data_IF_029352884425
#
_entry.id   IF_029352884425
#
_cell.length_a   1.000
_cell.length_b   1.000
_cell.length_c   1.000
_cell.angle_alpha   90.00
_cell.angle_beta   90.00
_cell.angle_gamma   90.00
#
_symmetry.space_group_name_H-M   'P 1'
#
loop_
_entity.id
_entity.type
_entity.pdbx_description
1 polymer ?
#
# COMPACT_ATOMS: atom_id res chain seq x y z
N UNK A 1 -29.31 -54.05 -31.48
CA UNK A 1 -28.90 -53.74 -31.89
C UNK A 1 -27.34 -52.59 -31.86
N UNK A 2 -26.79 -52.91 -30.88
CA UNK A 2 -25.30 -53.14 -30.88
C UNK A 2 -24.60 -53.20 -32.31
N UNK A 3 -23.53 -52.37 -32.00
CA UNK A 3 -22.37 -52.85 -32.90
C UNK A 3 -21.35 -51.17 -32.88
N UNK A 4 -20.57 -51.26 -32.32
CA UNK A 4 -19.03 -50.99 -32.41
C UNK A 4 -18.77 -50.65 -33.97
N UNK A 5 -17.87 -49.95 -34.32
CA UNK A 5 -16.45 -49.15 -33.73
C UNK A 5 -15.86 -49.24 -34.89
N UNK A 6 -14.52 -48.51 -34.99
CA UNK A 6 -12.89 -48.69 -35.21
C UNK A 6 -13.22 -47.35 -36.67
N UNK A 7 -12.08 -45.77 -36.31
CA UNK A 7 -11.28 -45.12 -36.76
C UNK A 7 -10.99 -45.55 -38.34
N UNK A 8 -10.53 -44.07 -38.71
CA UNK A 8 -9.01 -44.00 -39.57
C UNK A 8 -8.94 -42.54 -39.37
N UNK A 9 -7.66 -42.53 -39.61
CA UNK A 9 -7.03 -40.94 -39.94
C UNK A 9 -6.55 -40.01 -40.97
N UNK A 10 -7.00 -38.73 -40.22
CA UNK A 10 -5.58 -37.94 -40.63
C UNK A 10 -5.25 -36.44 -40.03
N UNK A 11 -3.97 -36.22 -39.61
CA UNK A 11 -3.12 -35.02 -39.48
C UNK A 11 -3.79 -33.79 -38.75
N UNK A 12 -3.10 -33.48 -37.78
CA UNK A 12 -3.07 -31.93 -37.44
C UNK A 12 -1.10 -32.23 -36.57
N UNK A 13 -0.19 -31.55 -36.88
CA UNK A 13 0.96 -30.87 -37.12
C UNK A 13 1.40 -31.09 -35.62
N UNK A 14 2.91 -31.58 -35.57
CA UNK A 14 3.94 -31.19 -34.18
C UNK A 14 4.61 -30.19 -34.21
N UNK A 15 4.37 -29.86 -33.26
CA UNK A 15 5.35 -29.01 -32.37
C UNK A 15 6.85 -28.62 -32.59
N UNK A 16 7.24 -27.42 -32.56
CA UNK A 16 8.70 -27.48 -32.67
C UNK A 16 8.83 -27.38 -31.15
N UNK A 17 9.86 -28.51 -30.71
CA UNK A 17 10.92 -28.15 -29.40
C UNK A 17 12.44 -28.67 -29.51
N UNK A 18 13.51 -27.61 -29.51
CA UNK A 18 14.36 -28.03 -29.33
C UNK A 18 15.51 -27.71 -28.33
N UNK A 19 16.03 -28.78 -27.51
CA UNK A 19 16.19 -28.96 -26.62
C UNK A 19 17.88 -29.25 -26.82
N UNK A 20 19.11 -28.51 -26.32
CA UNK A 20 20.36 -28.77 -27.11
C UNK A 20 20.93 -28.98 -25.50
N UNK A 21 21.33 -30.48 -25.24
CA UNK A 21 22.43 -30.43 -24.37
C UNK A 21 23.26 -31.35 -24.86
N UNK A 22 24.91 -30.91 -25.03
CA UNK A 22 26.21 -31.45 -24.71
C UNK A 22 27.31 -30.92 -25.23
N UNK A 23 27.99 -30.74 -24.33
CA UNK A 23 30.10 -30.43 -24.59
C UNK A 23 30.59 -29.97 -23.51
N UNK A 24 30.98 -31.05 -23.09
CA UNK A 24 32.49 -30.65 -21.97
C UNK A 24 34.03 -30.85 -22.88
N UNK A 25 34.61 -29.60 -22.59
CA UNK A 25 36.12 -29.54 -22.55
C UNK A 25 36.44 -29.17 -21.78
N UNK A 26 37.14 -29.38 -20.86
CA UNK A 26 38.49 -28.80 -19.92
C UNK A 26 39.47 -28.15 -20.91
N UNK A 27 39.51 -26.61 -20.05
CA UNK A 27 41.05 -25.60 -20.07
C UNK A 27 41.34 -25.24 -18.95
N UNK A 28 42.03 -24.98 -18.16
CA UNK A 28 43.01 -24.54 -17.12
C UNK A 28 43.92 -23.08 -18.14
N UNK A 29 43.99 -21.80 -17.42
CA UNK A 29 45.41 -21.02 -17.56
C UNK A 29 44.64 -20.06 -16.37
N UNK A 30 46.03 -19.36 -15.81
CA UNK A 30 46.25 -18.56 -14.91
C UNK A 30 46.20 -16.72 -15.40
N UNK A 31 46.23 -16.00 -14.09
CA UNK A 31 46.85 -15.19 -13.35
C UNK A 31 47.17 -14.13 -14.66
N UNK A 32 46.75 -12.74 -14.37
CA UNK A 32 47.84 -11.33 -14.20
C UNK A 32 47.40 -10.57 -13.09
N UNK A 33 47.72 -10.26 -12.16
CA UNK A 33 48.11 -8.33 -11.40
C UNK A 33 48.32 -7.38 -12.06
N UNK A 34 47.89 -6.64 -12.25
CA UNK A 34 48.62 -5.01 -11.91
C UNK A 34 47.98 -3.87 -11.69
N UNK A 35 48.56 -3.41 -10.77
CA UNK A 35 48.50 -1.87 -9.48
C UNK A 35 48.77 -0.88 -10.40
N UNK A 36 47.84 -0.02 -9.79
CA UNK A 36 47.71 1.35 -9.92
C UNK A 36 48.65 2.60 -11.00
N UNK A 37 48.45 3.77 -10.88
CA UNK A 37 47.47 4.89 -10.26
C UNK A 37 47.37 5.81 -11.10
N UNK A 38 46.47 7.31 -11.05
CA UNK A 38 47.26 8.38 -11.42
C UNK A 38 46.50 9.65 -12.03
N UNK A 39 45.66 10.62 -11.27
CA UNK A 39 45.47 11.74 -11.86
C UNK A 39 44.52 12.37 -13.16
N UNK A 40 43.54 13.14 -12.07
CA UNK A 40 43.01 14.58 -12.53
C UNK A 40 43.14 14.98 -13.84
N UNK A 41 42.50 14.78 -14.69
CA UNK A 41 42.59 16.14 -15.61
C UNK A 41 41.40 16.87 -15.76
N UNK A 42 40.26 17.85 -15.51
CA UNK A 42 39.27 18.18 -16.13
C UNK A 42 39.80 19.57 -17.64
N UNK A 43 38.80 19.21 -18.18
CA UNK A 43 38.62 19.91 -19.64
C UNK A 43 37.38 20.75 -19.89
N UNK A 44 37.44 22.25 -19.39
CA UNK A 44 36.47 23.35 -19.42
C UNK A 44 36.79 23.98 -21.26
N UNK A 45 36.16 23.93 -21.97
CA UNK A 45 35.47 24.30 -23.23
C UNK A 45 34.37 23.72 -23.19
N UNK A 46 33.06 24.36 -24.43
CA UNK A 46 32.75 26.11 -24.75
C UNK A 46 31.66 26.41 -24.70
N UNK A 47 31.32 27.18 -24.33
CA UNK A 47 30.02 27.65 -24.82
C UNK A 47 30.03 29.23 -25.60
N UNK A 48 29.78 28.82 -26.80
CA UNK A 48 28.80 30.85 -27.71
C UNK A 48 27.89 30.33 -28.20
N UNK A 49 27.46 31.56 -28.69
CA UNK A 49 26.22 31.75 -28.96
C UNK A 49 24.75 31.93 -28.17
N UNK A 50 24.57 33.35 -28.13
CA UNK A 50 24.20 34.57 -28.69
C UNK A 50 23.73 35.40 -28.01
N UNK A 51 23.98 36.58 -28.39
CA UNK A 51 23.00 38.16 -27.92
C UNK A 51 24.34 39.33 -28.73
N UNK A 52 24.30 40.21 -29.91
CA UNK A 52 25.09 41.12 -30.13
C UNK A 52 24.61 41.85 -29.44
N UNK A 53 25.41 43.07 -28.86
CA UNK A 53 25.03 44.30 -28.77
C UNK A 53 26.80 44.90 -28.52
N UNK A 54 27.21 45.72 -29.80
CA UNK A 54 28.01 46.22 -29.36
C UNK A 54 27.45 48.15 -28.61
N UNK A 55 28.85 48.12 -27.82
CA UNK A 55 28.96 49.51 -26.85
C UNK A 55 30.42 49.47 -26.94
N UNK A 56 31.40 50.73 -27.47
CA UNK A 56 32.31 51.24 -27.22
C UNK A 56 32.51 51.99 -26.13
N UNK A 57 34.14 52.09 -25.75
CA UNK A 57 34.70 52.96 -24.76
C UNK A 57 34.26 53.13 -23.27
N UNK A 58 35.79 52.79 -22.83
CA UNK A 58 36.04 53.38 -21.43
C UNK A 58 35.50 54.26 -20.62
N UNK A 59 35.14 54.40 -19.33
CA UNK A 59 35.05 54.99 -18.43
C UNK A 59 35.45 54.54 -17.24
N UNK A 60 36.72 55.16 -16.32
CA UNK A 60 37.32 54.74 -15.29
C UNK A 60 36.22 55.75 -14.43
N UNK A 61 35.45 55.35 -13.33
CA UNK A 61 35.08 56.15 -12.46
C UNK A 61 34.54 55.09 -10.90
N UNK A 62 35.27 55.38 -9.81
CA UNK A 62 35.57 54.93 -8.67
C UNK A 62 34.39 55.26 -8.22
N UNK A 63 33.78 54.26 -7.27
CA UNK A 63 32.95 53.96 -5.84
C UNK A 63 31.34 53.88 -6.24
N UNK A 64 30.98 52.85 -5.31
CA UNK A 64 29.35 52.79 -5.15
C UNK A 64 28.87 51.86 -6.04
N UNK A 65 28.82 50.27 -5.61
CA UNK A 65 27.70 49.52 -5.45
C UNK A 65 27.94 48.59 -4.65
N UNK A 66 28.38 48.62 -3.42
CA UNK A 66 27.96 47.52 -2.38
C UNK A 66 26.53 47.44 -1.63
N UNK A 67 25.27 47.95 -1.90
CA UNK A 67 24.12 47.68 -1.05
C UNK A 67 23.14 47.39 -2.25
N UNK A 68 22.98 47.01 -3.39
CA UNK A 68 21.62 45.76 -4.36
C UNK A 68 21.68 44.36 -3.99
N UNK A 69 23.12 43.73 -4.25
CA UNK A 69 23.18 42.20 -4.47
C UNK A 69 22.51 41.47 -3.16
N UNK A 70 22.11 42.40 -1.70
CA UNK A 70 21.65 41.42 -0.57
C UNK A 70 20.12 41.46 -0.30
N UNK A 71 19.16 42.05 -1.65
CA UNK A 71 17.86 42.28 -1.54
C UNK A 71 16.91 41.19 -2.56
N UNK A 72 17.89 40.74 -3.40
CA UNK A 72 17.22 39.64 -3.95
C UNK A 72 17.32 37.62 -3.77
N UNK A 73 18.28 37.98 -2.74
CA UNK A 73 18.37 36.39 -2.45
C UNK A 73 17.22 36.51 -1.29
N UNK A 74 16.89 36.69 -0.48
CA UNK A 74 15.54 36.89 0.41
C UNK A 74 14.03 36.61 0.13
N UNK A 75 13.85 36.08 -1.41
CA UNK A 75 12.27 36.21 -2.06
C UNK A 75 11.97 34.44 -2.62
N UNK A 76 13.09 33.62 -2.40
CA UNK A 76 13.07 32.58 -2.76
C UNK A 76 12.99 31.43 -2.37
N UNK A 77 12.77 31.51 -0.82
CA UNK A 77 12.61 30.49 0.20
C UNK A 77 10.88 29.99 0.35
N UNK A 78 11.11 29.03 -0.97
CA UNK A 78 9.34 28.04 -1.23
C UNK A 78 9.48 26.84 0.08
N UNK A 79 8.48 26.75 0.23
CA UNK A 79 7.99 25.68 1.33
C UNK A 79 9.36 24.82 1.64
N UNK A 80 9.63 24.24 0.17
CA UNK A 80 10.98 23.30 0.27
C UNK A 80 12.38 23.37 0.95
N UNK A 81 12.45 25.18 1.13
CA UNK A 81 13.78 25.68 1.26
C UNK A 81 13.58 25.06 3.34
N UNK A 82 12.64 25.21 3.93
CA UNK A 82 12.69 24.86 5.41
C UNK A 82 12.78 23.76 6.10
N UNK A 83 11.92 22.76 4.78
CA UNK A 83 12.20 20.95 5.35
C UNK A 83 13.53 20.69 5.09
N UNK A 84 14.09 21.62 3.66
CA UNK A 84 15.51 20.95 3.30
C UNK A 84 16.66 21.70 4.28
N UNK A 85 16.39 22.62 5.22
CA UNK A 85 17.16 22.95 6.70
C UNK A 85 16.86 21.95 7.91
N UNK A 86 15.52 21.79 7.96
CA UNK A 86 15.00 20.89 9.29
C UNK A 86 15.77 19.23 8.95
N UNK A 87 16.11 18.61 7.46
CA UNK A 87 16.25 17.62 7.69
C UNK A 87 18.09 17.43 7.61
N UNK A 88 18.28 18.67 7.05
CA UNK A 88 20.08 18.93 7.47
C UNK A 88 20.30 18.91 9.44
N UNK A 89 19.85 19.40 9.98
CA UNK A 89 19.21 19.63 11.03
C UNK A 89 19.42 18.60 11.88
N UNK A 90 18.86 17.76 11.48
CA UNK A 90 18.94 16.38 11.83
C UNK A 90 19.53 15.25 10.96
N UNK A 91 20.77 15.53 10.42
CA UNK A 91 22.11 14.66 10.23
C UNK A 91 21.44 13.44 9.18
N UNK A 92 20.40 14.04 8.11
CA UNK A 92 20.46 13.13 6.91
C UNK A 92 21.23 13.59 5.98
N UNK A 93 22.50 13.05 5.84
CA UNK A 93 23.40 13.24 4.67
C UNK A 93 22.51 12.78 3.62
N UNK A 94 22.17 13.47 2.57
CA UNK A 94 21.35 14.19 1.07
C UNK A 94 22.68 14.17 0.20
N UNK A 95 23.89 13.48 0.20
CA UNK A 95 24.75 13.42 -0.74
C UNK A 95 24.52 12.57 -2.44
N UNK A 96 23.16 11.80 -1.99
CA UNK A 96 22.37 11.25 -3.01
C UNK A 96 21.36 11.17 -2.73
N UNK A 97 20.12 11.09 -3.66
CA UNK A 97 18.71 11.15 -3.99
C UNK A 97 17.94 10.00 -3.92
N UNK A 98 18.59 8.84 -2.94
CA UNK A 98 18.07 7.96 -2.91
C UNK A 98 16.82 7.82 -2.73
N UNK A 99 15.63 6.95 -3.03
CA UNK A 99 14.52 7.15 -2.31
C UNK A 99 14.19 6.03 -1.64
N UNK A 100 15.40 5.41 -1.83
CA UNK A 100 15.34 3.68 -0.68
C UNK A 100 16.46 3.97 0.65
N UNK A 101 15.62 3.22 1.78
CA UNK A 101 16.11 4.03 3.28
C UNK A 101 15.94 2.36 4.14
N UNK A 102 17.76 2.29 4.14
CA UNK A 102 17.67 0.73 5.07
C UNK A 102 17.39 -0.40 3.91
N UNK A 103 17.02 -1.64 4.17
CA UNK A 103 16.84 -2.77 3.12
C UNK A 103 15.81 -2.74 2.39
N UNK A 104 14.32 -2.70 3.15
CA UNK A 104 13.58 -2.45 2.18
C UNK A 104 12.19 -1.64 2.40
N UNK A 105 12.73 -0.11 2.84
CA UNK A 105 11.90 0.85 3.32
C UNK A 105 12.07 1.88 2.02
N UNK A 106 11.34 2.71 2.11
CA UNK A 106 10.96 3.80 1.13
C UNK A 106 10.67 5.04 1.28
N UNK A 107 11.17 6.16 1.17
CA UNK A 107 10.73 7.80 1.46
C UNK A 107 10.93 8.48 0.58
N UNK A 108 9.55 8.91 0.37
CA UNK A 108 9.34 9.35 -1.34
C UNK A 108 9.90 10.76 -1.26
N UNK A 109 10.44 11.10 -2.13
CA UNK A 109 11.33 12.73 -2.47
C UNK A 109 9.97 13.83 -2.54
N UNK A 110 8.85 13.50 -3.24
CA UNK A 110 7.77 14.26 -3.45
C UNK A 110 6.12 13.18 -3.20
N UNK A 111 6.30 13.31 -1.45
CA UNK A 111 5.30 12.57 -0.94
C UNK A 111 4.25 12.61 -1.77
N UNK A 112 3.32 11.52 -2.33
CA UNK A 112 1.84 11.81 -2.56
C UNK A 112 0.73 12.32 -1.88
N UNK A 113 -0.05 13.57 -1.92
CA UNK A 113 -0.92 13.56 -1.02
C UNK A 113 -2.23 12.53 -1.28
N UNK A 114 -3.30 12.00 0.26
CA UNK A 114 -4.49 11.61 0.14
C UNK A 114 -5.33 12.41 0.05
N UNK A 115 -6.18 13.04 -1.11
CA UNK A 115 -6.84 14.29 -1.28
C UNK A 115 -8.66 13.44 -0.91
N UNK A 116 -8.79 12.13 -1.40
CA UNK A 116 -9.92 11.51 -0.68
C UNK A 116 -9.66 9.93 -0.54
N UNK A 117 -10.61 9.92 0.35
CA UNK A 117 -11.02 8.63 1.08
C UNK A 117 -12.26 8.15 1.02
N UNK A 118 -12.85 7.24 0.60
CA UNK A 118 -14.71 6.38 0.53
C UNK A 118 -14.31 5.70 1.61
N UNK A 119 -15.10 4.73 2.05
CA UNK A 119 -15.38 3.84 2.64
C UNK A 119 -17.16 3.32 3.04
N UNK A 120 -17.22 2.17 2.02
CA UNK A 120 -18.47 1.28 2.03
C UNK A 120 -18.90 0.32 3.07
N UNK A 121 -19.65 0.06 3.70
CA UNK A 121 -19.82 -0.76 3.99
C UNK A 121 -21.15 -2.16 4.34
N UNK A 122 -21.23 -2.90 4.89
CA UNK A 122 -22.64 -3.88 5.37
C UNK A 122 -23.32 -3.20 6.82
N UNK A 123 -24.20 -3.96 6.96
CA UNK A 123 -25.02 -3.57 7.90
C UNK A 123 -24.21 -3.78 9.11
N UNK A 124 -23.45 -4.93 9.50
CA UNK A 124 -23.03 -5.54 10.71
C UNK A 124 -21.92 -4.54 11.32
N UNK A 125 -20.91 -4.20 10.10
CA UNK A 125 -19.73 -2.73 10.41
C UNK A 125 -20.51 -1.34 10.59
N UNK A 126 -21.34 -1.16 10.30
CA UNK A 126 -21.85 -0.02 10.46
C UNK A 126 -22.78 -0.29 11.49
N UNK A 127 -23.13 -1.46 12.47
CA UNK A 127 -23.27 -1.16 13.83
C UNK A 127 -23.10 -1.70 14.76
N UNK A 128 -21.34 -1.80 14.32
CA UNK A 128 -20.17 -1.67 14.62
C UNK A 128 -19.57 -0.14 15.30
N UNK A 129 -18.77 -0.16 16.56
CA UNK A 129 -18.27 0.98 17.04
C UNK A 129 -17.99 2.07 15.86
N UNK A 130 -16.79 1.75 14.75
CA UNK A 130 -16.76 2.77 13.93
C UNK A 130 -17.44 3.41 12.86
N UNK A 131 -19.48 2.49 13.19
CA UNK A 131 -20.10 2.44 12.12
C UNK A 131 -20.58 4.02 11.91
N UNK A 132 -20.50 4.68 12.77
CA UNK A 132 -20.82 6.34 12.21
C UNK A 132 -19.69 7.07 11.54
N UNK A 133 -18.26 6.42 11.34
CA UNK A 133 -17.46 7.35 10.73
C UNK A 133 -17.59 6.95 9.24
N UNK A 134 -18.33 6.09 8.53
CA UNK A 134 -18.33 5.10 7.28
C UNK A 134 -19.46 5.83 6.39
N UNK A 135 -18.99 6.64 4.54
CA UNK A 135 -19.66 7.24 4.23
C UNK A 135 -20.81 6.42 3.84
N UNK A 136 -21.21 5.06 4.26
CA UNK A 136 -22.44 4.46 3.48
C UNK A 136 -22.63 2.83 4.09
N UNK A 137 -23.21 2.85 4.57
CA UNK A 137 -24.11 1.64 5.45
C UNK A 137 -25.29 1.07 4.25
N UNK A 138 -25.14 -0.10 4.25
CA UNK A 138 -25.85 -1.11 3.08
C UNK A 138 -26.58 -1.90 3.99
N UNK A 139 -27.99 -2.19 4.43
CA UNK A 139 -28.89 -3.04 4.66
C UNK A 139 -29.30 -4.26 4.13
N UNK A 140 -29.08 -4.33 2.56
CA UNK A 140 -29.03 -5.52 2.24
C UNK A 140 -27.81 -5.59 1.88
N UNK A 141 -27.22 -7.23 1.84
CA UNK A 141 -26.08 -7.57 2.45
C UNK A 141 -25.99 -7.98 0.56
N UNK A 142 -26.60 -8.00 -0.05
CA UNK A 142 -26.10 -8.27 -1.53
C UNK A 142 -26.14 -7.09 -2.26
N UNK A 143 -26.30 -5.88 -1.72
CA UNK A 143 -26.01 -4.65 -2.51
C UNK A 143 -26.77 -4.75 -3.85
N UNK A 144 -27.93 -5.29 -3.80
CA UNK A 144 -28.55 -5.33 -5.10
C UNK A 144 -27.89 -6.16 -6.08
N UNK A 145 -27.63 -7.14 -5.91
CA UNK A 145 -26.50 -8.05 -6.69
C UNK A 145 -27.38 -9.96 -6.65
N UNK A 146 -26.69 -10.62 -7.67
CA UNK A 146 -27.75 -11.91 -7.83
C UNK A 146 -26.77 -12.68 -7.08
N UNK A 147 -25.36 -12.66 -6.89
CA UNK A 147 -24.72 -13.05 -6.14
C UNK A 147 -23.70 -12.88 -5.57
N UNK A 148 -22.84 -13.82 -4.82
CA UNK A 148 -21.87 -12.89 -3.64
C UNK A 148 -21.10 -11.96 -4.04
N UNK A 149 -20.43 -12.19 -5.17
CA UNK A 149 -19.55 -12.07 -5.98
C UNK A 149 -19.77 -10.62 -6.77
N UNK A 150 -20.74 -10.43 -6.81
CA UNK A 150 -21.54 -9.49 -8.03
C UNK A 150 -22.35 -8.46 -6.95
N UNK A 151 -22.27 -9.12 -5.62
CA UNK A 151 -22.73 -8.12 -4.31
C UNK A 151 -21.10 -7.09 -3.70
N UNK A 152 -20.59 -7.78 -3.62
CA UNK A 152 -18.82 -7.63 -3.36
C UNK A 152 -18.15 -6.33 -4.81
N UNK A 153 -18.84 -6.47 -6.00
CA UNK A 153 -18.48 -5.68 -7.30
C UNK A 153 -18.85 -4.72 -6.91
N UNK A 154 -20.33 -4.55 -7.03
CA UNK A 154 -21.32 -3.51 -6.55
C UNK A 154 -20.64 -2.58 -5.63
N UNK A 155 -20.35 -3.57 -4.77
CA UNK A 155 -20.31 -2.98 -3.18
C UNK A 155 -18.65 -1.79 -3.76
N UNK A 156 -17.54 -2.12 -4.49
CA UNK A 156 -16.41 -1.92 -4.47
C UNK A 156 -16.67 -0.85 -5.94
N UNK A 157 -17.99 -1.28 -6.71
CA UNK A 157 -18.15 0.18 -7.41
C UNK A 157 -18.22 1.46 -6.66
N UNK A 158 -19.52 0.96 -5.85
CA UNK A 158 -20.14 2.46 -4.79
C UNK A 158 -18.83 3.05 -4.14
N UNK A 159 -17.34 2.25 -3.89
CA UNK A 159 -16.64 3.07 -3.29
C UNK A 159 -16.08 3.79 -4.23
N UNK A 160 -15.53 3.35 -5.43
CA UNK A 160 -15.06 4.10 -6.23
C UNK A 160 -15.61 5.21 -6.45
N UNK A 161 -16.62 5.40 -7.12
CA UNK A 161 -17.89 6.58 -7.22
C UNK A 161 -17.96 7.39 -6.44
N UNK A 162 -17.96 6.91 -5.25
CA UNK A 162 -18.02 7.88 -4.04
C UNK A 162 -16.67 8.65 -3.46
N UNK A 163 -15.26 7.62 -3.75
CA UNK A 163 -14.50 8.40 -3.87
C UNK A 163 -13.89 9.83 -4.46
N UNK A 164 -14.45 9.59 -6.22
CA UNK A 164 -14.09 10.34 -7.33
C UNK A 164 -14.97 11.56 -6.91
N UNK A 165 -16.42 11.24 -6.19
CA UNK A 165 -17.27 12.55 -5.98
C UNK A 165 -17.13 13.41 -4.85
N UNK A 166 -16.25 12.50 -4.09
CA UNK A 166 -15.74 13.28 -2.64
C UNK A 166 -14.13 14.12 -3.13
N UNK A 167 -13.47 13.26 -4.67
CA UNK A 167 -12.15 14.26 -4.63
C UNK A 167 -12.76 15.41 -5.57
N UNK A 168 -13.61 15.38 -5.74
CA UNK A 168 -14.31 16.51 -7.07
C UNK A 168 -13.44 16.28 -8.21
N UNK A 169 -13.01 15.05 -8.72
CA UNK A 169 -12.38 14.71 -10.11
C UNK A 169 -13.07 14.14 -10.82
N UNK A 170 -13.29 13.99 -12.14
CA UNK A 170 -13.34 13.18 -13.07
C UNK A 170 -12.74 11.61 -13.15
N UNK A 171 -13.47 10.52 -13.46
CA UNK A 171 -12.68 9.49 -13.73
C UNK A 171 -11.82 9.33 -14.50
N UNK A 172 -11.48 10.12 -15.53
CA UNK A 172 -10.78 10.52 -16.47
C UNK A 172 -9.30 11.01 -15.86
N UNK A 173 -9.47 11.77 -15.02
CA UNK A 173 -8.34 12.42 -14.30
C UNK A 173 -7.23 11.40 -13.54
N UNK A 174 -7.75 10.32 -13.50
CA UNK A 174 -7.25 9.07 -12.42
C UNK A 174 -6.55 8.13 -13.54
N UNK A 175 -5.14 8.44 -13.88
CA UNK A 175 -4.06 7.44 -14.26
C UNK A 175 -4.12 6.01 -14.52
N UNK A 176 -4.19 5.60 -12.98
CA UNK A 176 -4.35 3.73 -12.58
C UNK A 176 -4.90 3.56 -11.39
N UNK A 177 -5.21 2.83 -11.54
CA UNK A 177 -6.07 1.73 -10.19
C UNK A 177 -4.98 0.99 -10.06
N UNK A 178 -4.84 0.60 -8.68
CA UNK A 178 -4.02 -0.51 -7.84
C UNK A 178 -5.12 -0.82 -7.48
N UNK A 179 -5.71 -2.20 -7.05
CA UNK A 179 -6.56 -2.93 -6.71
C UNK A 179 -7.11 -4.37 -6.65
N UNK A 180 -7.43 -4.85 -5.98
CA UNK A 180 -7.65 -6.42 -5.39
C UNK A 180 -8.66 -6.40 -4.67
N UNK A 181 -9.72 -8.23 -4.89
CA UNK A 181 -10.27 -8.57 -3.26
C UNK A 181 -9.74 -9.56 -2.91
N UNK A 182 -10.11 -10.40 -2.25
CA UNK A 182 -9.77 -11.82 -1.65
C UNK A 182 -10.01 -12.93 -2.32
N UNK A 183 -11.31 -12.47 -3.13
CA UNK A 183 -11.73 -13.65 -4.47
C UNK A 183 -11.09 -13.87 -5.44
N UNK A 184 -11.16 -15.29 -5.69
CA UNK A 184 -10.25 -16.11 -6.75
C UNK A 184 -10.42 -14.81 -8.14
N UNK A 185 -9.30 -14.76 -8.38
CA UNK A 185 -8.45 -14.44 -9.71
C UNK A 185 -9.47 -12.40 -9.79
N UNK A 186 -9.77 -12.16 -8.46
CA UNK A 186 -10.29 -10.39 -8.21
C UNK A 186 -11.50 -10.55 -9.26
N UNK A 187 -12.25 -11.12 -8.80
CA UNK A 187 -13.49 -11.43 -9.75
C UNK A 187 -14.18 -10.14 -9.46
N UNK A 188 -14.29 -9.69 -7.93
CA UNK A 188 -15.00 -8.59 -7.08
C UNK A 188 -14.44 -7.08 -7.78
N UNK A 189 -13.31 -6.76 -8.10
CA UNK A 189 -12.12 -6.10 -8.77
C UNK A 189 -12.46 -5.99 -10.08
N UNK A 190 -12.32 -7.03 -10.70
CA UNK A 190 -12.29 -7.12 -12.02
C UNK A 190 -14.02 -7.26 -12.76
N UNK A 191 -14.72 -7.50 -12.35
CA UNK A 191 -16.10 -6.98 -12.74
C UNK A 191 -16.73 -5.30 -12.01
N UNK A 192 -16.01 -5.27 -10.64
CA UNK A 192 -17.19 -3.90 -10.10
C UNK A 192 -16.35 -2.77 -10.97
N UNK A 193 -15.51 -2.93 -11.69
CA UNK A 193 -14.50 -1.28 -11.81
C UNK A 193 -14.56 -1.51 -13.05
N UNK A 194 -15.02 -2.11 -13.93
CA UNK A 194 -14.69 -2.41 -15.47
C UNK A 194 -15.52 -1.78 -16.47
N UNK A 195 -16.46 -0.97 -15.52
CA UNK A 195 -17.34 -0.35 -15.97
C UNK A 195 -16.37 1.56 -16.09
N UNK A 196 -14.87 1.75 -15.24
CA UNK A 196 -14.68 3.24 -15.28
C UNK A 196 -13.85 3.31 -16.24
N UNK A 197 -13.23 1.97 -16.77
CA UNK A 197 -12.22 2.33 -17.77
C UNK A 197 -11.47 2.89 -17.47
N UNK A 198 -10.79 3.00 -16.22
CA UNK A 198 -9.22 3.38 -15.84
C UNK A 198 -8.31 1.94 -15.75
N UNK A 199 -7.36 2.39 -16.30
CA UNK A 199 -6.07 1.12 -16.49
C UNK A 199 -5.87 0.44 -15.19
N UNK A 200 -5.65 -0.52 -14.62
CA UNK A 200 -5.61 -1.75 -13.61
C UNK A 200 -4.44 -2.09 -13.75
N UNK A 201 -3.68 -2.02 -12.39
CA UNK A 201 -2.47 -2.97 -11.53
C UNK A 201 -4.02 -3.82 -10.62
N UNK A 202 -4.27 -5.08 -10.78
CA UNK A 202 -4.72 -5.83 -10.53
C UNK A 202 -3.69 -6.80 -9.36
N UNK A 203 -3.73 -6.44 -7.89
CA UNK A 203 -3.10 -6.86 -6.83
C UNK A 203 -3.60 -7.84 -5.99
N UNK A 204 -2.43 -9.11 -5.33
CA UNK A 204 -3.22 -10.29 -4.71
C UNK A 204 -2.25 -9.87 -3.43
N UNK A 205 -2.66 -9.16 -2.32
CA UNK A 205 -1.97 -9.27 -1.08
C UNK A 205 -2.82 -10.02 -0.18
N UNK A 206 -3.39 -10.46 -0.28
CA UNK A 206 -4.65 -11.20 0.70
C UNK A 206 -5.26 -9.81 1.53
N UNK A 207 -5.43 -10.04 2.78
CA UNK A 207 -5.83 -8.75 3.66
C UNK A 207 -4.71 -7.84 3.36
N UNK A 208 -3.58 -8.07 2.69
CA UNK A 208 -2.57 -6.58 2.96
C UNK A 208 -3.17 -5.72 1.94
N UNK A 209 -3.88 -6.04 0.95
CA UNK A 209 -3.85 -5.56 -0.56
C UNK A 209 -4.38 -3.83 -0.62
N UNK A 210 -4.55 -2.83 0.55
CA UNK A 210 -4.98 -2.24 0.68
C UNK A 210 -3.77 -1.29 1.14
N UNK A 211 -2.27 -1.87 1.75
CA UNK A 211 -1.31 -1.63 2.22
C UNK A 211 -0.67 -1.38 0.69
N UNK A 212 -0.84 -2.67 0.00
CA UNK A 212 0.49 -3.12 -1.48
C UNK A 212 -0.42 -1.76 -2.18
N UNK A 213 -1.53 -1.62 -2.89
CA UNK A 213 -1.96 -0.63 -3.47
C UNK A 213 -1.35 0.95 -2.78
N UNK A 214 -1.04 1.25 -2.01
CA UNK A 214 -0.83 2.56 -1.54
C UNK A 214 0.03 2.44 -1.40
N UNK A 215 1.32 1.54 -1.42
CA UNK A 215 3.07 1.46 -1.68
C UNK A 215 3.11 1.69 -3.24
N UNK A 216 2.46 0.84 -3.97
CA UNK A 216 2.99 0.93 -5.33
C UNK A 216 2.01 2.31 -6.09
N UNK A 217 1.45 2.55 -5.80
CA UNK A 217 0.22 3.96 -6.30
C UNK A 217 1.06 5.20 -5.72
N UNK A 218 1.65 5.00 -4.63
CA UNK A 218 3.03 5.88 -4.04
C UNK A 218 4.12 6.07 -4.93
N UNK A 219 4.60 5.27 -4.77
CA UNK A 219 5.90 4.64 -5.87
C UNK A 219 5.86 5.41 -7.38
N UNK A 220 3.99 5.10 -7.70
CA UNK A 220 4.13 5.29 -9.06
C UNK A 220 3.89 7.15 -9.33
N UNK A 221 3.36 7.50 -8.72
CA UNK A 221 3.21 8.77 -8.09
C UNK A 221 4.30 9.74 -8.15
N UNK A 222 5.14 9.19 -7.05
CA UNK A 222 6.39 9.47 -6.88
C UNK A 222 7.61 9.54 -7.97
N UNK A 223 7.39 8.54 -8.20
CA UNK A 223 8.29 8.33 -9.70
C UNK A 223 8.20 9.08 -10.92
N UNK A 224 6.55 10.30 -11.02
CA UNK A 224 6.28 10.80 -12.12
C UNK A 224 5.70 10.15 -13.00
N UNK A 225 5.11 8.56 -12.72
CA UNK A 225 4.76 7.73 -14.05
C UNK A 225 2.92 8.33 -14.00
N UNK A 226 2.42 8.50 -12.77
CA UNK A 226 0.80 9.40 -12.96
C UNK A 226 0.81 10.36 -11.85
N UNK A 227 0.07 11.20 -12.47
CA UNK A 227 -0.64 12.33 -11.57
C UNK A 227 -1.62 11.98 -10.24
N UNK A 228 -2.35 11.05 -10.49
CA UNK A 228 -3.51 10.75 -9.92
C UNK A 228 -3.37 9.57 -9.76
N UNK A 229 -3.96 8.58 -8.97
CA UNK A 229 -3.92 7.49 -8.57
C UNK A 229 -5.11 6.81 -7.54
N UNK A 230 -6.25 5.85 -8.21
CA UNK A 230 -7.11 5.25 -6.61
C UNK A 230 -6.28 4.19 -6.78
N UNK A 231 -6.04 3.74 -5.17
CA UNK A 231 -5.96 2.81 -4.08
C UNK A 231 -7.24 1.98 -3.44
N UNK A 232 -7.92 0.93 -4.19
CA UNK A 232 -9.14 0.54 -3.67
C UNK A 232 -8.60 -1.01 -3.34
N UNK A 233 -9.93 -1.30 -2.50
CA UNK A 233 -9.64 -2.44 -2.02
C UNK A 233 -11.21 -3.08 -1.78
N UNK A 234 -11.94 -4.65 -1.83
CA UNK A 234 -12.91 -5.21 -0.87
C UNK A 234 -12.81 -6.29 -0.17
N UNK A 235 -13.65 -6.51 0.77
CA UNK A 235 -14.48 -8.14 1.18
C UNK A 235 -15.10 -8.17 1.58
N UNK A 236 -15.98 -9.41 1.13
CA UNK A 236 -17.00 -9.33 1.48
C UNK A 236 -17.47 -10.92 2.48
N UNK A 237 -18.27 -10.97 3.59
CA UNK A 237 -18.02 -11.97 4.45
C UNK A 237 -18.63 -13.38 3.21
N UNK A 238 -19.93 -13.59 3.03
CA UNK A 238 -20.20 -14.12 2.44
C UNK A 238 -19.84 -14.94 0.89
N UNK A 239 -18.88 -14.41 0.14
CA UNK A 239 -18.26 -14.26 -0.55
C UNK A 239 -16.74 -15.20 -0.09
N UNK A 240 -16.01 -14.59 1.12
CA UNK A 240 -14.82 -15.21 1.70
C UNK A 240 -15.37 -16.46 2.19
N UNK A 241 -16.14 -16.61 2.83
CA UNK A 241 -16.82 -17.60 3.68
C UNK A 241 -17.15 -19.07 2.67
N UNK A 242 -17.37 -18.60 1.21
CA UNK A 242 -17.59 -19.58 -0.10
C UNK A 242 -16.63 -19.80 -0.36
N UNK A 243 -15.25 -19.10 -0.41
CA UNK A 243 -14.58 -19.56 -1.00
C UNK A 243 -13.02 -19.99 0.05
N UNK A 244 -13.31 -19.99 1.07
CA UNK A 244 -12.41 -20.19 2.01
C UNK A 244 -12.88 -21.19 3.56
N UNK A 245 -13.92 -21.14 3.50
CA UNK A 245 -14.65 -22.26 4.52
C UNK A 245 -15.34 -23.31 3.98
N UNK A 246 -15.64 -24.19 4.46
CA UNK A 246 -16.74 -24.92 4.34
C UNK A 246 -18.05 -24.62 4.68
N UNK A 247 -18.75 -24.68 3.47
CA UNK A 247 -20.20 -24.41 3.15
C UNK A 247 -21.54 -23.89 4.79
N UNK A 248 -21.45 -23.21 4.11
CA UNK A 248 -22.27 -23.02 5.88
C UNK A 248 -23.54 -23.62 6.39
N UNK A 249 -23.92 -24.85 5.64
CA UNK A 249 -24.98 -25.58 5.45
C UNK A 249 -24.35 -27.03 6.02
N UNK A 250 -23.34 -26.39 6.37
CA UNK A 250 -22.91 -28.14 6.69
C UNK A 250 -22.43 -28.08 8.52
N UNK A 251 -23.03 -26.59 9.17
CA UNK A 251 -23.07 -26.75 10.47
C UNK A 251 -22.44 -27.03 11.15
N UNK A 252 -20.87 -26.16 10.92
CA UNK A 252 -19.67 -26.22 11.57
C UNK A 252 -19.91 -24.96 12.44
N UNK A 253 -19.17 -25.46 13.88
CA UNK A 253 -18.87 -24.52 14.57
C UNK A 253 -17.38 -23.90 14.73
N UNK A 254 -17.67 -22.50 14.68
CA UNK A 254 -16.66 -21.86 14.57
C UNK A 254 -15.57 -21.62 16.07
N UNK A 255 -14.24 -22.06 15.42
CA UNK A 255 -13.10 -21.44 16.46
C UNK A 255 -13.05 -20.39 17.33
N UNK A 256 -12.86 -19.92 18.38
CA UNK A 256 -13.05 -18.50 18.97
C UNK A 256 -11.89 -17.68 18.75
N UNK A 257 -10.52 -18.98 17.92
CA UNK A 257 -9.25 -18.01 17.22
C UNK A 257 -10.01 -17.25 15.93
N UNK A 258 -11.38 -17.46 15.09
CA UNK A 258 -11.38 -17.50 13.94
C UNK A 258 -11.80 -16.15 13.80
N UNK A 259 -11.27 -14.94 13.00
CA UNK A 259 -12.25 -13.58 12.33
C UNK A 259 -12.91 -13.78 11.60
N UNK A 260 -13.74 -12.62 11.84
CA UNK A 260 -15.30 -12.13 11.02
C UNK A 260 -14.89 -11.41 9.71
N UNK A 261 -14.99 -12.26 8.00
CA UNK A 261 -14.35 -11.08 7.08
C UNK A 261 -15.51 -10.05 7.34
N UNK A 262 -14.89 -8.60 7.16
CA UNK A 262 -15.47 -7.60 7.37
C UNK A 262 -16.20 -7.73 5.32
N UNK A 263 -17.52 -7.37 5.45
CA UNK A 263 -18.45 -6.90 4.38
C UNK A 263 -18.11 -5.17 4.26
N UNK A 264 -16.72 -4.59 3.37
CA UNK A 264 -16.71 -3.80 3.22
C UNK A 264 -15.71 -3.22 1.93
N UNK A 265 -15.94 -2.35 1.23
CA UNK A 265 -15.08 -1.75 0.45
C UNK A 265 -14.86 -0.01 0.81
N UNK A 266 -13.28 -0.57 0.67
CA UNK A 266 -12.26 1.46 1.13
C UNK A 266 -11.66 2.03 -0.60
N UNK A 267 -11.72 3.21 -0.63
CA UNK A 267 -10.90 3.34 -1.99
C UNK A 267 -10.37 4.75 -1.01
N UNK A 268 -8.99 5.29 -2.33
CA UNK A 268 -8.05 6.17 -1.61
C UNK A 268 -7.48 6.81 -3.50
N UNK A 269 -7.76 8.47 -3.11
CA UNK A 269 -7.48 8.88 -4.17
C UNK A 269 -5.87 9.52 -3.79
N UNK A 270 -4.62 8.93 -4.17
CA UNK A 270 -3.36 9.53 -4.46
C UNK A 270 -2.90 10.76 -5.40
N UNK A 271 -2.82 12.00 -4.85
CA UNK A 271 -2.50 12.80 -6.63
C UNK A 271 -0.83 13.72 -6.06
N UNK A 272 -0.17 13.97 -6.93
CA UNK A 272 1.19 14.31 -6.32
C UNK A 272 0.69 16.36 -6.05
N UNK A 273 -0.44 16.38 -5.90
CA UNK A 273 -0.48 17.75 -5.22
C UNK A 273 -1.80 17.60 -4.45
N UNK A 274 -1.44 18.47 -3.17
CA UNK A 274 -2.70 18.91 -2.26
C UNK A 274 -3.85 19.76 -3.70
N UNK A 275 -4.60 18.94 -3.94
CA UNK A 275 -5.69 20.25 -5.08
C UNK A 275 -6.87 20.48 -4.33
N UNK A 276 -6.89 20.23 -2.89
CA UNK A 276 -8.46 20.65 -2.30
C UNK A 276 -8.55 21.68 -2.47
N UNK A 277 -9.90 22.31 -2.05
CA UNK A 277 -10.21 24.08 -1.88
C UNK A 277 -9.10 24.55 -0.97
N UNK A 278 -9.14 25.46 -1.15
CA UNK A 278 -8.53 26.43 0.36
C UNK A 278 -9.65 26.09 1.17
N UNK A 279 -11.15 26.54 1.27
CA UNK A 279 -11.68 26.25 2.07
C UNK A 279 -11.27 24.80 3.14
N UNK A 280 -11.27 24.07 2.55
CA UNK A 280 -10.97 22.55 2.57
C UNK A 280 -9.86 22.33 3.78
N UNK A 281 -8.82 22.96 2.37
CA UNK A 281 -7.08 23.16 3.21
C UNK A 281 -7.07 23.88 4.88
N UNK A 282 -7.87 25.28 4.83
CA UNK A 282 -7.49 25.80 6.19
C UNK A 282 -8.58 25.20 7.60
N UNK A 283 -9.65 23.95 6.94
CA UNK A 283 -10.34 23.39 7.63
C UNK A 283 -9.68 21.78 8.38
N UNK A 284 -8.72 21.51 7.49
CA UNK A 284 -8.19 20.14 7.41
C UNK A 284 -7.23 20.12 7.27
N UNK A 285 -6.11 19.50 7.39
CA UNK A 285 -4.88 19.05 7.49
C UNK A 285 -4.42 18.56 6.04
N UNK A 286 -3.58 18.72 5.35
CA UNK A 286 -2.84 17.65 4.57
C UNK A 286 -2.40 16.80 4.94
N UNK A 287 -3.13 15.29 4.07
CA UNK A 287 -2.42 14.16 4.52
C UNK A 287 -1.77 13.57 3.43
N UNK A 288 -0.54 13.50 3.86
CA UNK A 288 0.22 12.43 2.91
C UNK A 288 1.11 11.14 2.95
N UNK A 289 1.55 10.60 2.28
CA UNK A 289 2.45 8.92 1.90
C UNK A 289 3.37 9.70 2.11
N UNK A 290 4.70 9.42 3.14
CA UNK A 290 5.61 10.18 3.34
C UNK A 290 6.66 8.73 2.84
N UNK A 291 6.12 7.84 3.21
CA UNK A 291 7.15 6.22 2.60
C UNK A 291 6.43 5.23 3.31
N UNK A 292 7.27 4.24 2.53
CA UNK A 292 6.22 2.47 2.63
C UNK A 292 7.50 1.64 2.84
N UNK A 293 7.15 0.63 3.62
CA UNK A 293 8.32 -0.56 3.94
C UNK A 293 7.56 -1.77 2.95
N UNK A 294 7.69 -2.49 2.02
CA UNK A 294 7.66 -3.58 1.51
C UNK A 294 7.83 -4.72 2.27
N UNK A 295 6.79 -5.30 2.49
CA UNK A 295 6.87 -6.80 2.85
C UNK A 295 7.56 -7.76 2.41
N UNK A 296 8.23 -9.20 2.91
CA UNK A 296 8.59 -10.02 2.82
C UNK A 296 7.81 -11.49 3.07
N UNK A 297 7.49 -12.15 2.11
CA UNK A 297 6.92 -13.45 2.66
C UNK A 297 7.11 -13.85 3.56
N UNK A 298 6.63 -14.37 4.85
CA UNK A 298 6.97 -15.01 6.27
C UNK A 298 6.21 -15.94 6.84
N UNK A 299 6.95 -17.19 6.85
CA UNK A 299 6.22 -18.51 7.26
C UNK A 299 7.00 -19.16 8.39
N UNK A 300 6.62 -19.25 9.50
CA UNK A 300 7.08 -19.96 11.03
C UNK A 300 6.47 -21.24 11.22
N UNK A 301 6.13 -21.88 10.04
CA UNK A 301 4.99 -23.33 9.56
C UNK A 301 4.13 -23.51 10.37
N UNK A 302 3.33 -22.39 10.75
CA UNK A 302 1.68 -22.58 11.38
C UNK A 302 0.68 -23.01 10.02
N UNK A 303 0.11 -24.04 10.66
CA UNK A 303 -1.08 -24.79 9.49
C UNK A 303 -2.35 -24.51 9.85
N UNK A 304 -2.54 -24.38 11.21
CA UNK A 304 -4.04 -23.70 11.32
C UNK A 304 -4.73 -22.23 10.27
N UNK A 305 -5.57 -22.68 9.63
CA UNK A 305 -6.08 -21.80 8.63
C UNK A 305 -7.19 -21.20 9.63
N UNK A 306 -7.88 -21.50 11.06
CA UNK A 306 -8.87 -20.89 11.79
C UNK A 306 -8.59 -20.03 11.99
N UNK A 307 -6.78 -19.76 12.49
CA UNK A 307 -6.03 -18.92 13.78
C UNK A 307 -4.96 -17.81 12.55
N UNK A 308 -5.88 -17.24 11.72
CA UNK A 308 -5.30 -16.27 10.80
C UNK A 308 -4.22 -14.85 11.51
N UNK A 309 -4.52 -14.67 12.91
CA UNK A 309 -4.15 -13.98 14.09
C UNK A 309 -2.40 -14.30 14.06
N UNK A 310 -2.60 -16.16 14.12
CA UNK A 310 -1.05 -15.72 14.78
C UNK A 310 -0.41 -16.43 13.25
N UNK A 311 -1.08 -17.11 12.40
CA UNK A 311 -0.22 -16.57 10.74
C UNK A 311 0.41 -15.54 10.29
N UNK A 312 -0.31 -14.49 10.61
CA UNK A 312 0.02 -13.32 10.02
C UNK A 312 1.02 -11.97 11.05
N UNK A 313 0.94 -12.75 12.30
CA UNK A 313 1.70 -11.92 13.09
C UNK A 313 2.95 -11.79 12.94
N UNK A 314 3.87 -12.79 12.53
CA UNK A 314 5.04 -12.62 12.23
C UNK A 314 5.56 -11.88 11.13
N UNK A 315 5.14 -11.60 9.88
CA UNK A 315 5.24 -11.01 8.83
C UNK A 315 5.06 -9.20 9.36
N UNK A 316 3.61 -8.98 10.02
CA UNK A 316 3.44 -7.63 10.88
C UNK A 316 4.87 -7.68 11.72
N UNK A 317 5.49 -8.21 12.44
CA UNK A 317 6.70 -8.34 13.18
C UNK A 317 8.08 -7.80 12.02
N UNK A 318 8.27 -9.07 11.51
CA UNK A 318 8.98 -7.96 10.45
C UNK A 318 9.12 -6.76 9.87
N UNK A 319 8.34 -6.70 9.44
CA UNK A 319 7.38 -5.71 8.99
C UNK A 319 8.13 -4.41 9.31
N UNK A 320 7.51 -4.09 11.05
CA UNK A 320 7.50 -3.13 11.47
C UNK A 320 8.70 -3.22 12.29
N UNK A 321 9.46 -4.07 12.67
CA UNK A 321 11.34 -4.46 13.06
C UNK A 321 11.41 -3.58 11.63
N UNK A 322 11.99 -3.78 10.41
CA UNK A 322 12.27 -3.65 9.31
C UNK A 322 11.85 -1.95 9.64
N UNK A 323 11.13 -1.62 9.21
CA UNK A 323 10.49 0.07 9.18
C UNK A 323 11.30 0.74 10.17
N UNK A 324 11.10 0.72 11.60
CA UNK A 324 11.92 1.19 12.63
C UNK A 324 13.03 1.23 12.75
N UNK A 325 14.35 0.20 12.10
CA UNK A 325 15.28 -0.55 11.64
C UNK A 325 16.25 0.48 10.07
N UNK A 326 15.15 0.67 9.65
CA UNK A 326 15.50 1.19 8.43
C UNK A 326 15.43 2.45 8.57
N UNK A 327 14.76 3.41 8.81
CA UNK A 327 14.40 4.56 9.42
C UNK A 327 15.26 5.09 10.67
N UNK A 328 16.04 3.88 11.42
CA UNK A 328 16.79 4.51 12.94
C UNK A 328 15.77 4.89 13.89
N UNK A 329 15.00 4.20 13.63
CA UNK A 329 13.52 5.30 15.02
C UNK A 329 13.17 4.08 15.69
N UNK A 330 12.63 4.80 16.79
CA UNK A 330 11.33 4.06 17.83
C UNK A 330 10.28 4.26 17.53
N UNK A 331 9.42 2.87 18.35
CA UNK A 331 8.09 3.16 18.24
C UNK A 331 7.43 4.39 18.39
N UNK A 332 8.03 5.11 19.40
CA UNK A 332 7.07 6.06 19.45
C UNK A 332 7.41 7.68 18.52
N UNK A 333 7.97 7.55 17.52
CA UNK A 333 8.15 8.24 16.45
C UNK A 333 6.77 8.57 15.61
N UNK A 334 5.99 7.07 16.29
CA UNK A 334 4.22 7.22 15.39
C UNK A 334 3.23 7.53 16.50
N UNK A 335 2.31 8.22 16.46
CA UNK A 335 1.41 8.25 17.34
C UNK A 335 0.55 7.11 17.41
N UNK A 336 0.33 6.43 16.37
CA UNK A 336 0.12 4.69 16.14
C UNK A 336 0.44 4.07 14.91
N UNK A 337 0.53 2.56 15.37
CA UNK A 337 1.26 1.81 14.89
C UNK A 337 -0.07 0.83 14.40
N UNK A 338 -0.58 0.65 13.10
CA UNK A 338 -1.80 0.50 13.10
C UNK A 338 -2.11 -0.88 12.45
N UNK A 339 -2.31 -1.85 12.35
CA UNK A 339 -2.65 -3.34 11.95
C UNK A 339 -3.63 -3.55 11.04
N UNK A 340 -3.95 -4.57 9.96
CA UNK A 340 -4.86 -4.60 9.35
C UNK A 340 -6.05 -5.48 10.46
N UNK A 341 -5.92 -7.01 10.54
CA UNK A 341 -6.34 -7.95 11.33
C UNK A 341 -5.69 -8.75 11.84
N UNK A 342 -4.81 -8.58 12.40
CA UNK A 342 -4.57 -9.62 13.40
C UNK A 342 -5.23 -10.09 14.34
N UNK A 343 -6.34 -9.40 14.39
CA UNK A 343 -7.47 -9.83 15.81
C UNK A 343 -6.67 -9.49 17.21
N UNK A 344 -7.78 -10.09 18.07
CA UNK A 344 -6.90 -10.05 19.85
C UNK A 344 -5.44 -11.25 19.63
N UNK A 345 -5.85 -12.43 19.60
CA UNK A 345 -4.79 -13.41 19.29
C UNK A 345 -3.47 -12.85 18.26
N UNK A 346 -3.31 -12.35 17.26
CA UNK A 346 -2.56 -12.25 16.56
C UNK A 346 -1.95 -10.76 16.88
N UNK A 347 -2.46 -9.79 17.35
CA UNK A 347 -1.86 -8.78 18.35
C UNK A 347 -1.29 -9.37 19.30
N UNK A 348 -1.58 -9.58 19.93
CA UNK A 348 -0.59 -10.40 21.82
C UNK A 348 0.57 -10.85 20.99
N UNK A 349 0.36 -11.96 19.89
CA UNK A 349 1.72 -12.47 19.74
C UNK A 349 2.76 -11.44 19.05
N UNK A 350 2.13 -10.31 18.34
CA UNK A 350 2.47 -9.03 17.52
C UNK A 350 3.73 -8.37 18.59
N UNK A 351 2.67 -8.41 19.62
CA UNK A 351 3.61 -7.40 20.74
C UNK A 351 4.59 -8.07 21.16
N UNK A 352 4.40 -9.24 21.39
CA UNK A 352 5.87 -10.20 22.40
C UNK A 352 6.58 -10.24 21.28
N UNK A 353 6.34 -10.24 20.41
CA UNK A 353 7.79 -10.32 19.53
C UNK A 353 8.58 -9.13 19.24
N UNK A 354 8.30 -8.23 19.17
CA UNK A 354 8.46 -7.07 18.84
C UNK A 354 9.31 -6.28 20.53
N UNK A 355 8.79 -6.70 21.27
CA UNK A 355 8.89 -6.40 22.45
C UNK A 355 10.70 -7.63 22.67
N UNK A 356 10.48 -8.73 22.36
CA UNK A 356 11.78 -9.69 22.33
C UNK A 356 12.74 -9.06 21.31
N UNK A 357 12.90 -8.14 20.77
CA UNK A 357 13.53 -7.20 19.39
C UNK A 357 14.08 -5.82 20.47
N UNK A 358 13.33 -5.29 21.25
CA UNK A 358 13.09 -4.38 21.85
C UNK A 358 12.37 -3.29 21.36
N UNK A 359 11.55 -3.65 20.93
CA UNK A 359 10.71 -2.37 20.30
C UNK A 359 9.16 -3.01 21.23
N UNK A 360 9.13 -1.76 21.94
CA UNK A 360 7.55 -1.91 22.55
C UNK A 360 6.59 -1.18 21.84
N UNK A 361 5.40 -1.75 21.31
CA UNK A 361 4.38 -0.64 20.49
C UNK A 361 2.80 -1.17 21.71
N UNK A 362 2.95 -1.30 22.29
CA UNK A 362 2.22 -1.68 23.51
C UNK A 362 0.98 -0.43 24.05
N UNK A 363 1.46 0.70 23.93
CA UNK A 363 0.91 2.29 23.82
C UNK A 363 0.35 2.87 22.74
N UNK A 364 1.09 2.19 22.05
CA UNK A 364 0.45 2.83 20.29
C UNK A 364 0.14 1.88 19.36
N UNK A 365 -0.18 0.73 19.66
CA UNK A 365 -0.83 0.10 19.05
C UNK A 365 -2.04 0.16 18.83
N UNK A 366 -2.66 -0.30 17.28
CA UNK A 366 -4.20 -0.20 16.94
C UNK A 366 -4.46 -1.50 16.15
N UNK A 367 -5.56 -2.54 16.44
CA UNK A 367 -5.91 -3.34 15.16
C UNK A 367 -6.94 -3.09 14.43
N UNK A 368 -7.27 -2.54 12.85
CA UNK A 368 -8.86 -2.49 12.93
C UNK A 368 -9.58 -3.52 13.01
N UNK A 369 -9.13 -4.70 12.65
CA UNK A 369 -10.25 -6.04 12.83
C UNK A 369 -10.92 -5.66 14.53
N UNK A 370 -10.08 -5.57 15.36
CA UNK A 370 -10.25 -5.22 16.55
C UNK A 370 -11.22 -4.01 16.89
N UNK A 371 -10.99 -2.85 16.36
CA UNK A 371 -11.84 -2.03 16.23
C UNK A 371 -13.42 -1.80 15.47
N UNK A 372 -13.00 -2.74 14.64
CA UNK A 372 -14.34 -2.95 13.71
C UNK A 372 -15.77 -3.44 14.33
N UNK A 373 -15.68 -4.11 15.36
CA UNK A 373 -16.92 -4.74 15.70
C UNK A 373 -16.72 -4.49 17.45
N UNK A 374 -17.91 -4.46 18.20
CA UNK A 374 -17.94 -4.68 19.72
C UNK A 374 -17.57 -6.53 19.80
N UNK A 375 -16.97 -6.49 20.98
CA UNK A 375 -16.34 -7.70 21.33
C UNK A 375 -17.82 -8.98 21.64
N UNK A 376 -18.71 -7.81 22.56
CA UNK A 376 -19.49 -8.81 23.76
C UNK A 376 -21.01 -8.80 22.87
N UNK A 377 -21.03 -7.94 21.96
CA UNK A 377 -22.68 -7.97 21.23
C UNK A 377 -22.88 -8.15 20.12
N UNK A 378 -21.78 -8.47 18.90
CA UNK A 378 -21.27 -8.55 17.74
C UNK A 378 -20.87 -10.38 17.44
N UNK A 379 -20.33 -10.78 18.40
CA UNK A 379 -20.13 -12.60 18.20
C UNK A 379 -19.29 -12.43 17.13
N UNK A 380 -18.17 -12.10 16.94
CA UNK A 380 -17.33 -11.82 15.77
C UNK A 380 -15.70 -12.44 16.52
N UNK A 381 -15.37 -12.88 17.10
CA UNK A 381 -14.49 -13.91 17.80
C UNK A 381 -13.41 -12.83 18.13
N UNK A 382 -12.35 -13.23 17.15
CA UNK A 382 -11.07 -12.42 17.42
C UNK A 382 -10.77 -11.43 16.50
N UNK A 383 -12.12 -10.92 16.14
CA UNK A 383 -12.36 -9.49 15.51
C UNK A 383 -12.60 -9.32 14.09
N UNK A 384 -12.75 -8.52 13.51
CA UNK A 384 -12.63 -8.13 12.17
C UNK A 384 -11.48 -8.51 10.97
N UNK A 385 -11.38 -9.28 9.74
CA UNK A 385 -11.05 -9.69 9.00
C UNK A 385 -10.65 -9.38 7.40
N UNK A 386 -10.37 -9.65 6.33
CA UNK A 386 -10.41 -8.83 5.41
C UNK A 386 -9.54 -8.05 4.70
N UNK A 387 -9.26 -7.73 3.46
CA UNK A 387 -8.93 -6.10 3.03
C UNK A 387 -9.58 -5.14 3.00
N UNK A 388 -10.86 -5.32 2.88
CA UNK A 388 -11.82 -4.43 2.94
C UNK A 388 -11.96 -3.84 4.61
N UNK A 389 -11.28 -4.53 5.39
CA UNK A 389 -11.47 -4.19 7.07
C UNK A 389 -9.84 -2.91 7.47
N UNK A 390 -9.18 -3.12 6.49
CA UNK A 390 -8.32 -2.15 6.58
C UNK A 390 -8.37 -0.67 6.12
N UNK A 391 -9.13 -1.02 4.59
CA UNK A 391 -9.03 -0.27 3.86
C UNK A 391 -10.66 0.82 4.19
N UNK A 392 -11.42 0.41 4.60
CA UNK A 392 -12.81 0.88 5.52
C UNK A 392 -12.43 2.02 6.90
N UNK A 393 -11.38 1.06 7.97
CA UNK A 393 -11.28 1.58 8.61
C UNK A 393 -10.18 3.13 8.26
N UNK A 394 -8.90 2.85 7.67
CA UNK A 394 -8.28 3.86 7.18
C UNK A 394 -9.24 5.09 6.35
N UNK A 395 -9.99 4.87 5.70
CA UNK A 395 -10.50 5.85 4.79
C UNK A 395 -11.58 6.36 6.05
N UNK A 396 -12.94 5.80 6.88
CA UNK A 396 -13.39 6.15 7.66
C UNK A 396 -12.83 7.07 8.61
N UNK A 397 -12.04 5.94 9.40
CA UNK A 397 -11.74 6.41 10.87
C UNK A 397 -10.16 7.00 10.73
N UNK A 398 -9.22 6.90 10.50
CA UNK A 398 -7.56 7.26 10.10
C UNK A 398 -7.44 8.67 9.40
N UNK A 399 -7.71 8.04 8.29
CA UNK A 399 -7.70 9.51 7.69
C UNK A 399 -8.25 10.87 8.11
N UNK A 400 -9.38 10.85 8.45
CA UNK A 400 -10.02 11.61 9.22
C UNK A 400 -9.37 12.38 10.58
N UNK A 401 -9.20 11.04 11.68
CA UNK A 401 -8.01 11.84 12.76
C UNK A 401 -6.69 12.46 12.02
N UNK A 402 -5.91 12.47 11.22
CA UNK A 402 -5.12 12.55 10.70
C UNK A 402 -5.05 14.05 9.95
N UNK A 403 -6.61 14.24 9.44
CA UNK A 403 -6.67 15.42 9.18
C UNK A 403 -7.06 16.44 9.87
N UNK A 404 -7.74 16.12 11.24
CA UNK A 404 -8.36 17.01 12.21
C UNK A 404 -6.76 16.81 13.52
N UNK A 405 -6.00 16.78 12.89
CA UNK A 405 -4.70 16.83 13.80
C UNK A 405 -4.43 16.09 14.70
N UNK A 406 -5.41 15.08 15.34
CA UNK A 406 -5.46 14.10 16.27
C UNK A 406 -3.90 13.10 16.26
N UNK A 407 -3.99 12.72 15.22
CA UNK A 407 -2.71 12.04 15.16
C UNK A 407 -1.87 12.82 13.92
N UNK A 408 -0.63 13.01 14.05
CA UNK A 408 0.42 13.63 12.97
C UNK A 408 1.03 12.61 12.15
N UNK A 409 1.64 10.93 13.23
CA UNK A 409 2.01 10.42 12.13
C UNK A 409 1.38 8.57 12.40
N UNK A 410 0.83 8.03 11.33
CA UNK A 410 0.94 6.60 11.89
C UNK A 410 1.81 6.14 10.44
N UNK A 411 1.81 4.73 11.66
CA UNK A 411 2.27 3.60 10.56
C UNK A 411 1.42 2.85 10.35
N UNK A 412 0.81 2.71 9.18
CA UNK A 412 -0.02 1.61 8.62
C UNK A 412 -0.13 0.36 7.85
N UNK A 413 -0.35 -1.17 8.47
CA UNK A 413 0.50 -2.00 8.74
C UNK A 413 -0.74 -3.19 8.03
N UNK A 414 -1.43 -3.39 6.89
CA UNK A 414 -2.47 -3.83 6.80
C UNK A 414 -1.27 -5.48 6.63
N UNK A 415 -2.08 -6.69 6.74
CA UNK A 415 -1.97 -8.26 7.26
C UNK A 415 -2.47 -8.65 6.27
N UNK A 416 -1.53 -9.59 5.55
CA UNK A 416 -2.57 -10.83 4.74
C UNK A 416 -1.79 -11.97 4.79
N UNK A 417 -2.88 -13.19 4.87
CA UNK A 417 -2.25 -14.58 5.08
C UNK A 417 -2.40 -15.13 3.04
N UNK A 418 -1.26 -15.35 2.78
CA UNK A 418 -1.94 -16.12 1.25
C UNK A 418 -1.38 -17.61 1.51
N UNK A 419 -2.83 -18.10 1.54
CA UNK A 419 -3.60 -19.41 1.31
C UNK A 419 -4.17 -19.54 0.41
N UNK A 420 -4.68 -20.42 -0.03
CA UNK A 420 -5.69 -20.75 -1.66
C UNK A 420 -6.18 -21.67 -0.69
N UNK A 421 -7.74 -22.83 -1.59
CA UNK A 421 -7.98 -24.34 -1.06
C UNK A 421 -7.30 -25.17 -1.51
N UNK A 422 -6.26 -24.82 -2.86
CA UNK A 422 -5.42 -25.59 -2.95
C UNK A 422 -3.96 -26.40 -2.09
N UNK A 423 -3.34 -24.72 -1.35
CA UNK A 423 -2.52 -25.18 -0.48
C UNK A 423 -2.94 -25.70 0.76
N UNK A 424 -4.16 -25.19 1.40
CA UNK A 424 -4.81 -25.96 2.73
C UNK A 424 -4.96 -27.64 2.12
N UNK A 425 -5.69 -27.88 1.37
CA UNK A 425 -5.94 -29.46 0.67
C UNK A 425 -4.82 -30.06 0.87
N UNK A 426 -3.62 -29.75 0.35
CA UNK A 426 -2.19 -30.03 0.11
C UNK A 426 -1.40 -30.23 1.79
N UNK A 427 -2.30 -29.67 2.65
CA UNK A 427 -1.78 -29.17 4.33
C UNK A 427 -0.25 -28.46 4.60
N UNK A 428 -0.14 -27.23 3.34
CA UNK A 428 1.01 -26.49 3.47
C UNK A 428 0.96 -25.67 4.49
N UNK A 429 1.70 -24.79 5.11
CA UNK A 429 1.71 -23.85 6.07
C UNK A 429 0.82 -22.63 5.62
N UNK A 430 0.50 -22.06 6.45
CA UNK A 430 0.21 -20.63 6.09
C UNK A 430 1.18 -19.43 6.30
N UNK A 431 1.49 -18.93 5.04
CA UNK A 431 2.73 -17.52 4.58
C UNK A 431 1.95 -16.79 5.26
N UNK A 432 2.41 -15.96 5.72
CA UNK A 432 1.77 -14.17 5.93
C UNK A 432 2.78 -13.27 5.36
N UNK A 433 2.34 -12.08 5.01
CA UNK A 433 2.75 -11.01 4.28
C UNK A 433 1.91 -9.49 5.22
N UNK A 434 2.81 -8.34 5.32
CA UNK A 434 2.18 -7.32 5.90
C UNK A 434 3.42 -6.04 4.83
N UNK A 435 2.29 -5.32 4.41
CA UNK A 435 3.01 -4.19 4.02
C UNK A 435 2.78 -2.88 4.41
N UNK A 436 3.85 -1.73 4.97
CA UNK A 436 3.36 -0.84 6.08
C UNK A 436 3.90 0.51 4.97
N UNK A 437 2.91 1.36 5.64
CA UNK A 437 2.84 2.86 4.77
C UNK A 437 2.57 4.03 5.67
N UNK A 438 3.45 5.05 5.53
CA UNK A 438 3.80 5.80 6.87
C UNK A 438 2.82 7.27 6.31
N UNK A 439 2.02 7.42 6.90
CA UNK A 439 0.92 8.21 6.72
C UNK A 439 1.06 9.75 7.63
N UNK A 440 1.47 10.88 7.12
CA UNK A 440 1.27 12.13 7.87
C UNK A 440 0.31 13.03 7.79
N UNK A 441 -0.59 13.71 8.74
CA UNK A 441 -0.64 14.89 8.71
C UNK A 441 0.09 16.15 8.66
N UNK A 442 0.16 17.15 8.06
CA UNK A 442 1.39 18.28 7.63
C UNK A 442 0.51 19.47 8.49
#
# INVERSE_FOLDING_TARGET
MCTEGTCTHSRLLPSLFVMLKSGIMSGYVKEKHFHTPLSIAVPQTCLRYATGARVKENIILKGCHLQILSLVLFVAVSQNGFLAWLRYAMGINMENNSKTCGKQSLLFANPPYIIAGSSITGKKEGEGPLGRYFDQVEEDPMFGGDTWEDAESRMMKRAADAVIQKAGINKDDIRFMVGGDLLGQLIATSFGIMELEIPLFGVYGACSTMGESLAIGSVLVDGGFADKIMAITSSHFAGAEKQFRFPLAYGSQRPLATTWTVTGSGAVILDKADNRSKKELEKEAPVCVMGATVGRIVDYGIKDSMNMGACMAPSAYKTISANLNDLGVKPEYYDKIITGDLGYVGKDILIDLLKQEGFDISKNHMDCGIEMFDKDTQDTHSGGSGCGCSAITLAGYVLPKLRRREWKRVLFVPTGALLSTVSFNEGNPVPGIAHAVIIEGM
#
